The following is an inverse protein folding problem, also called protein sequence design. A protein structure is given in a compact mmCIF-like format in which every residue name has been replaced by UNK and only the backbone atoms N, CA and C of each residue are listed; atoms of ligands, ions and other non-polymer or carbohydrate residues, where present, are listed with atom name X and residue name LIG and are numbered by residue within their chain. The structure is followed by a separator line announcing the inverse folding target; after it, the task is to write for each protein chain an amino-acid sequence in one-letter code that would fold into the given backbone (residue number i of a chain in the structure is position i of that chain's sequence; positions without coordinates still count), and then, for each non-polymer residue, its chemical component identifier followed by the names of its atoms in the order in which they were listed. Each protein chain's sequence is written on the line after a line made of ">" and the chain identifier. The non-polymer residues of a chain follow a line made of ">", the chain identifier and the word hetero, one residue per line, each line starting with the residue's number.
data_IF_447958505144
#
_entry.id   IF_447958505144
#
_cell.length_a   1.000
_cell.length_b   1.000
_cell.length_c   1.000
_cell.angle_alpha   90.00
_cell.angle_beta   90.00
_cell.angle_gamma   90.00
#
_symmetry.space_group_name_H-M   'P 1'
#
loop_
_entity.id
_entity.type
_entity.pdbx_description
1 polymer ?
#
# COMPACT_ATOMS: atom_id res chain seq x y z
N UNK A 1 21.29 -2.96 22.63
CA UNK A 1 19.77 -2.27 21.79
C UNK A 1 19.04 -1.73 22.47
N UNK A 2 18.15 -0.91 23.28
CA UNK A 2 17.39 -0.47 24.34
C UNK A 2 16.07 -0.69 23.98
N UNK A 3 14.97 -1.54 24.91
CA UNK A 3 13.72 -1.71 24.80
C UNK A 3 12.88 -0.65 24.16
N UNK A 4 12.80 0.13 24.23
CA UNK A 4 12.34 1.48 23.46
C UNK A 4 12.80 1.85 21.79
N UNK A 5 14.20 1.16 21.38
CA UNK A 5 14.70 1.24 20.45
C UNK A 5 13.64 -0.17 19.23
N UNK A 6 13.47 -1.40 19.83
CA UNK A 6 12.45 -2.20 19.41
C UNK A 6 11.38 -2.03 19.16
N UNK A 7 10.59 -1.33 20.49
CA UNK A 7 9.20 -0.86 20.04
C UNK A 7 9.39 0.34 19.55
N UNK A 8 9.72 1.49 18.88
CA UNK A 8 9.97 2.23 18.27
C UNK A 8 9.94 1.89 16.50
N UNK A 9 10.68 1.01 16.53
CA UNK A 9 10.62 0.35 15.11
C UNK A 9 9.50 -0.26 14.93
N UNK A 10 9.23 -1.49 15.57
CA UNK A 10 8.04 -2.33 15.71
C UNK A 10 6.87 -1.72 15.41
N UNK A 11 6.81 -0.27 15.90
CA UNK A 11 5.35 0.60 15.57
C UNK A 11 5.70 1.31 14.60
N UNK A 12 6.31 1.55 13.81
CA UNK A 12 6.44 2.56 12.66
C UNK A 12 6.61 1.53 12.03
N UNK A 13 7.26 0.62 11.67
CA UNK A 13 7.04 -0.61 10.70
C UNK A 13 5.47 -1.32 10.73
N UNK A 14 4.96 -1.39 11.79
CA UNK A 14 4.11 -1.81 11.67
C UNK A 14 2.69 -0.90 10.88
N UNK A 15 2.56 0.35 11.68
CA UNK A 15 2.07 1.14 11.08
C UNK A 15 1.99 1.76 9.29
N UNK A 16 3.37 1.55 9.07
CA UNK A 16 3.33 1.76 7.60
C UNK A 16 2.67 0.20 6.86
N UNK A 17 3.27 -0.79 7.61
CA UNK A 17 2.88 -1.95 6.39
C UNK A 17 1.48 -2.12 6.80
N UNK A 18 0.95 -1.77 7.43
CA UNK A 18 -0.92 -2.20 7.64
C UNK A 18 -1.32 -0.85 6.79
N UNK A 19 -1.07 0.20 6.85
CA UNK A 19 -1.40 1.37 5.54
C UNK A 19 -1.61 0.75 4.08
N UNK A 20 -0.38 0.51 4.14
CA UNK A 20 -0.05 0.13 2.56
C UNK A 20 -0.44 -1.12 2.31
N UNK A 21 -0.56 -2.24 3.38
CA UNK A 21 -1.49 -3.23 2.94
C UNK A 21 -2.99 -3.27 2.69
N UNK A 22 -3.34 -2.22 3.72
CA UNK A 22 -5.13 -1.96 3.33
C UNK A 22 -5.23 -1.14 2.05
N UNK A 23 -4.11 -0.48 1.87
CA UNK A 23 -4.06 0.58 0.55
C UNK A 23 -4.34 -0.98 -0.35
N UNK A 24 -3.80 -1.08 -0.83
CA UNK A 24 -3.19 -2.38 -1.76
C UNK A 24 -4.42 -3.08 -1.80
N UNK A 25 -4.44 -3.51 -1.13
CA UNK A 25 -6.41 -4.53 -0.95
C UNK A 25 -7.24 -3.67 -1.85
N UNK A 26 -7.08 -2.78 -0.92
CA UNK A 26 -8.07 -2.31 -1.81
C UNK A 26 -8.17 -1.89 -3.23
N UNK A 27 -7.43 -1.23 -3.79
CA UNK A 27 -7.32 -1.45 -4.66
C UNK A 27 -7.05 -2.74 -5.73
N UNK A 28 -6.86 -3.80 -5.02
CA UNK A 28 -6.81 -4.82 -5.85
C UNK A 28 -8.38 -5.47 -5.73
N UNK A 29 -9.44 -4.81 -4.79
CA UNK A 29 -10.68 -5.00 -4.75
C UNK A 29 -11.57 -4.53 -5.54
N UNK A 30 -10.57 -3.14 -5.59
CA UNK A 30 -11.39 -1.95 -6.81
C UNK A 30 -11.15 -2.24 -8.34
N UNK A 31 -10.48 -2.96 -7.96
CA UNK A 31 -10.20 -3.52 -9.93
C UNK A 31 -10.88 -4.85 -10.34
N UNK A 32 -10.66 -5.78 -9.18
CA UNK A 32 -11.46 -7.27 -9.04
C UNK A 32 -13.15 -6.66 -9.75
N UNK A 33 -13.58 -5.22 -9.34
CA UNK A 33 -14.59 -4.96 -9.34
C UNK A 33 -15.09 -4.02 -10.72
N UNK A 34 -14.12 -3.44 -11.26
CA UNK A 34 -13.93 -2.78 -12.50
C UNK A 34 -13.51 -3.95 -13.87
N UNK A 35 -12.75 -4.71 -13.56
CA UNK A 35 -12.78 -5.76 -14.46
C UNK A 35 -13.90 -6.97 -14.51
N UNK A 36 -14.75 -6.69 -13.70
CA UNK A 36 -16.35 -7.25 -13.75
C UNK A 36 -16.89 -6.30 -14.36
N UNK A 37 -17.16 -5.56 -14.03
CA UNK A 37 -17.99 -4.45 -14.98
C UNK A 37 -17.37 -4.15 -16.59
N UNK A 38 -16.52 -4.82 -16.91
CA UNK A 38 -15.34 -4.59 -18.25
C UNK A 38 -17.06 -5.34 -19.20
N UNK A 39 -17.27 -4.66 -20.47
CA UNK A 39 -17.75 -5.89 -21.31
C UNK A 39 -17.25 -6.67 -21.83
N UNK A 40 -15.65 -6.34 -22.27
CA UNK A 40 -14.80 -7.33 -22.57
C UNK A 40 -14.78 -9.05 -21.74
N UNK A 41 -15.23 -10.32 -22.78
CA UNK A 41 -15.50 -11.39 -21.76
C UNK A 41 -13.91 -11.73 -21.16
N UNK A 42 -12.97 -11.53 -21.78
CA UNK A 42 -11.40 -12.20 -21.71
C UNK A 42 -11.07 -10.85 -20.64
N UNK A 43 -11.61 -10.04 -20.27
CA UNK A 43 -10.91 -9.54 -19.58
C UNK A 43 -12.15 -9.72 -17.82
N UNK A 44 -12.70 -9.95 -18.19
CA UNK A 44 -13.79 -10.56 -16.86
C UNK A 44 -13.82 -12.13 -16.38
N UNK A 45 -12.87 -13.06 -17.57
CA UNK A 45 -12.59 -14.18 -17.02
C UNK A 45 -11.08 -14.19 -17.19
N UNK A 46 -10.83 -13.13 -16.52
CA UNK A 46 -8.97 -12.68 -16.05
C UNK A 46 -9.37 -12.25 -14.36
N UNK A 47 -10.56 -11.61 -14.42
CA UNK A 47 -10.97 -10.93 -12.69
C UNK A 47 -11.72 -12.32 -11.81
N UNK A 48 -12.12 -13.33 -12.62
CA UNK A 48 -12.87 -14.58 -12.11
C UNK A 48 -11.86 -15.86 -11.40
N UNK A 49 -10.49 -15.26 -11.73
CA UNK A 49 -9.53 -16.55 -11.49
C UNK A 49 -9.28 -16.29 -10.09
N UNK A 50 -9.72 -17.02 -9.15
CA UNK A 50 -9.53 -17.20 -7.57
C UNK A 50 -8.06 -17.82 -7.89
N UNK A 51 -7.23 -18.32 -8.36
CA UNK A 51 -5.95 -18.75 -8.13
C UNK A 51 -4.90 -17.53 -8.68
N UNK A 52 -5.66 -16.72 -9.38
CA UNK A 52 -4.63 -15.36 -9.92
C UNK A 52 -4.88 -14.50 -8.20
N UNK A 53 -6.28 -14.36 -7.58
CA UNK A 53 -6.32 -13.39 -6.56
C UNK A 53 -5.77 -13.86 -5.91
N UNK A 54 -5.32 -14.82 -5.23
CA UNK A 54 -4.27 -15.43 -3.98
C UNK A 54 -3.15 -15.02 -4.57
N UNK A 55 -2.61 -15.90 -5.72
CA UNK A 55 -1.13 -14.88 -5.96
C UNK A 55 -0.70 -13.72 -5.64
N UNK A 56 -2.14 -12.89 -6.17
CA UNK A 56 -1.35 -11.23 -6.94
C UNK A 56 -1.79 -10.82 -4.95
N UNK A 57 -2.44 -11.09 -4.00
CA UNK A 57 -2.57 -10.90 -2.74
C UNK A 57 -1.15 -11.27 -1.48
N UNK A 58 -1.13 -12.80 -2.45
CA UNK A 58 0.53 -12.52 -1.69
C UNK A 58 1.43 -12.43 -1.69
N UNK A 59 1.44 -12.06 -3.16
CA UNK A 59 2.79 -10.87 -4.07
C UNK A 59 2.89 -9.26 -3.38
N UNK A 60 1.78 -9.05 -3.35
CA UNK A 60 1.27 -7.59 -2.63
C UNK A 60 1.47 -7.40 -1.17
N UNK A 61 1.53 -8.47 -0.23
CA UNK A 61 1.90 -8.93 1.05
C UNK A 61 2.91 -8.90 1.21
N UNK A 62 3.59 -9.72 0.29
CA UNK A 62 5.11 -9.54 0.37
C UNK A 62 5.84 -8.36 -0.13
N UNK A 63 5.29 -7.67 -0.88
CA UNK A 63 6.12 -6.64 -1.62
C UNK A 63 5.76 -5.06 -0.32
N UNK A 64 4.57 -5.44 0.37
CA UNK A 64 4.34 -4.14 1.59
C UNK A 64 5.32 -4.56 2.62
N UNK A 65 5.37 -5.68 2.87
CA UNK A 65 6.29 -5.91 4.10
C UNK A 65 8.18 -5.93 3.23
N UNK A 66 8.35 -5.77 2.60
CA UNK A 66 9.67 -5.69 1.89
C UNK A 66 9.96 -4.00 1.66
N UNK A 67 9.00 -3.46 1.07
CA UNK A 67 9.22 -1.94 1.56
C UNK A 67 9.52 -1.18 2.71
N UNK A 68 8.39 -2.08 4.07
CA UNK A 68 8.07 -1.45 5.35
C UNK A 68 9.51 -1.59 6.02
N UNK A 69 10.00 -2.90 5.34
CA UNK A 69 11.74 -3.07 6.13
C UNK A 69 12.21 -1.97 6.34
N UNK A 70 12.46 -0.97 5.55
CA UNK A 70 13.66 0.01 5.47
C UNK A 70 13.64 0.40 6.95
N UNK A 71 12.28 1.00 7.72
CA UNK A 71 12.05 1.33 8.82
C UNK A 71 12.62 0.84 10.10
N UNK A 72 12.74 -0.75 10.22
CA UNK A 72 12.98 -1.72 11.02
C UNK A 72 14.54 -1.41 11.36
N UNK A 73 15.08 -0.95 10.20
CA UNK A 73 16.69 -0.69 10.15
C UNK A 73 17.51 0.80 9.98
N UNK A 74 16.64 1.82 9.77
CA UNK A 74 16.98 2.73 9.71
C UNK A 74 15.97 3.87 10.61
N UNK A 75 15.06 3.27 11.68
CA UNK A 75 14.98 4.14 12.66
C UNK A 75 15.69 4.51 14.00
N UNK A 76 15.54 5.12 14.82
CA UNK A 76 16.49 5.50 16.16
C UNK A 76 15.67 6.29 17.17
N UNK A 77 16.07 5.61 18.21
CA UNK A 77 15.80 6.38 19.33
C UNK A 77 16.80 7.04 20.09
N UNK A 78 18.00 7.48 18.96
CA UNK A 78 19.40 8.14 19.76
C UNK A 78 19.36 9.63 19.89
N UNK A 79 18.19 10.62 19.33
CA UNK A 79 17.97 11.77 19.78
C UNK A 79 16.52 11.71 21.20
N UNK A 80 16.31 10.62 21.64
CA UNK A 80 15.34 10.59 22.86
C UNK A 80 13.63 10.24 22.22
N UNK A 81 13.54 10.93 20.61
CA UNK A 81 12.86 10.46 20.14
C UNK A 81 12.82 9.43 18.56
N UNK A 82 11.75 9.00 18.49
CA UNK A 82 11.70 7.74 17.56
C UNK A 82 11.81 8.44 16.32
N UNK A 83 12.94 8.78 15.44
CA UNK A 83 13.11 9.18 14.35
C UNK A 83 13.82 8.18 13.57
N UNK A 84 13.02 8.20 12.16
CA UNK A 84 14.51 8.46 10.92
C UNK A 84 15.83 9.00 11.34
N UNK A 85 17.07 7.95 10.90
CA UNK A 85 18.20 8.19 11.07
C UNK A 85 18.79 9.93 10.45
N UNK A 86 19.06 10.20 10.92
CA UNK A 86 19.38 11.61 10.34
C UNK A 86 20.63 11.22 9.20
N UNK A 87 20.13 12.69 8.34
CA UNK A 87 21.08 12.74 6.94
C UNK A 87 20.10 12.35 5.97
N UNK A 88 20.25 12.05 4.70
CA UNK A 88 20.28 11.79 3.58
C UNK A 88 18.43 10.85 3.62
N UNK A 89 18.58 9.93 4.74
CA UNK A 89 17.75 8.87 4.88
C UNK A 89 15.87 9.70 5.46
N UNK A 90 16.46 10.34 6.61
CA UNK A 90 15.41 11.32 6.82
C UNK A 90 14.67 12.11 5.86
N UNK A 91 15.61 12.72 4.95
CA UNK A 91 15.12 13.29 3.50
C UNK A 91 13.77 12.59 3.12
N UNK A 92 14.74 11.52 2.47
CA UNK A 92 14.15 10.38 1.99
C UNK A 92 12.39 10.00 2.36
N UNK A 93 12.52 9.45 3.49
CA UNK A 93 11.52 8.84 4.17
C UNK A 93 10.25 10.19 4.22
N UNK A 94 11.04 11.40 4.84
CA UNK A 94 9.82 12.50 4.48
C UNK A 94 9.31 12.46 3.37
N UNK A 95 9.77 12.47 2.28
CA UNK A 95 9.19 12.58 0.65
C UNK A 95 8.75 11.19 0.79
N UNK A 96 8.76 10.25 0.87
CA UNK A 96 8.45 8.91 0.70
C UNK A 96 7.19 9.11 1.94
N UNK A 97 7.02 8.90 2.75
CA UNK A 97 5.87 9.38 4.02
C UNK A 97 4.68 10.26 2.64
N UNK A 98 5.42 11.53 3.02
CA UNK A 98 4.42 12.34 2.67
C UNK A 98 4.08 11.90 0.80
N UNK A 99 4.20 11.45 0.06
CA UNK A 99 4.06 11.34 -1.83
C UNK A 99 3.14 9.67 -1.26
N UNK A 100 3.97 8.68 -0.46
CA UNK A 100 3.12 6.87 -0.87
C UNK A 100 2.15 7.02 0.53
N UNK A 101 2.31 7.83 1.52
CA UNK A 101 0.87 7.82 2.17
C UNK A 101 0.26 8.88 1.93
N UNK A 102 0.77 9.77 2.09
CA UNK A 102 -0.51 11.04 1.89
C UNK A 102 -0.93 11.42 0.75
N UNK A 103 -0.47 11.58 -0.78
CA UNK A 103 -0.50 12.30 -1.97
C UNK A 103 -1.18 11.20 -2.74
N UNK A 104 -0.52 9.84 -2.97
CA UNK A 104 -0.65 8.88 -3.85
C UNK A 104 -2.07 8.30 -3.31
N UNK A 105 -2.52 7.74 -2.20
CA UNK A 105 -3.32 7.04 -1.85
C UNK A 105 -5.09 7.76 -2.54
N UNK A 106 -5.07 9.06 -1.90
CA UNK A 106 -6.49 9.99 -2.15
C UNK A 106 -6.46 9.72 -3.83
N UNK A 107 -5.24 10.14 -4.55
CA UNK A 107 -5.46 10.24 -5.81
C UNK A 107 -5.90 8.55 -6.49
N UNK A 108 -5.05 7.80 -6.55
CA UNK A 108 -5.20 6.55 -7.00
C UNK A 108 -6.85 6.22 -6.84
N UNK A 109 -7.34 6.20 -5.11
CA UNK A 109 -8.56 6.40 -4.87
C UNK A 109 -10.06 6.74 -6.06
N UNK A 110 -9.93 8.31 -5.75
CA UNK A 110 -10.70 9.10 -6.62
C UNK A 110 -10.28 8.49 -8.17
N UNK A 111 -9.48 8.05 -8.97
CA UNK A 111 -9.47 7.92 -10.30
C UNK A 111 -10.29 6.48 -10.22
N UNK A 112 -9.90 4.86 -9.54
CA UNK A 112 -10.46 4.19 -9.23
C UNK A 112 -12.27 4.32 -8.98
N UNK A 113 -12.45 4.98 -8.24
CA UNK A 113 -13.75 5.34 -8.01
C UNK A 113 -14.22 6.26 -9.36
N UNK A 114 -13.71 6.94 -9.79
CA UNK A 114 -14.71 7.60 -11.03
C UNK A 114 -14.61 6.28 -12.04
N UNK A 115 -13.71 5.61 -12.32
CA UNK A 115 -13.66 5.02 -13.31
C UNK A 115 -14.16 3.29 -13.16
N UNK A 116 -15.32 3.14 -11.63
CA UNK A 116 -15.93 2.33 -11.37
C UNK A 116 -17.65 2.89 -11.88
N UNK A 117 -17.17 4.01 -11.41
CA UNK A 117 -19.32 5.03 -11.68
C UNK A 117 -19.01 4.84 -13.27
N UNK A 118 -17.90 5.36 -13.86
CA UNK A 118 -18.34 5.11 -15.21
C UNK A 118 -18.37 3.84 -15.59
N UNK A 119 -17.79 2.93 -15.15
CA UNK A 119 -18.21 1.64 -16.20
C UNK A 119 -19.94 1.02 -15.88
N UNK A 120 -20.24 1.01 -14.41
CA UNK A 120 -21.51 0.70 -14.17
C UNK A 120 -22.46 1.46 -14.95
N UNK A 121 -22.33 3.21 -15.09
CA UNK A 121 -23.14 3.54 -15.98
C UNK A 121 -23.22 3.03 -17.72
N UNK A 122 -22.11 2.84 -18.32
CA UNK A 122 -22.14 2.24 -19.25
C UNK A 122 -22.51 0.92 -19.47
N UNK A 123 -22.93 0.28 -18.54
CA UNK A 123 -22.72 -1.07 -18.35
C UNK A 123 -25.16 -1.10 -18.39
N UNK A 124 -25.80 0.10 -17.66
CA UNK A 124 -26.91 0.34 -17.73
C UNK A 124 -27.78 0.73 -19.06
#
# INVERSE_FOLDING_TARGET
>A
MNRFDKICKIRYFASLYTDALAFTLFILASLDRLLEAQRLPALRRWGGRVKLAYKLVFACTILCFLISCHRLILYSTSTGHCLAQAGIYATFDNYFESVVSGICPPIIILMLSYLLVRSVRETI
#
